data_IF_416004015308
#
_entry.id   IF_416004015308
#
_cell.length_a   1.000
_cell.length_b   1.000
_cell.length_c   1.000
_cell.angle_alpha   90.00
_cell.angle_beta   90.00
_cell.angle_gamma   90.00
#
_symmetry.space_group_name_H-M   'P 1'
#
loop_
_entity.id
_entity.type
_entity.pdbx_description
1 polymer ?
#
# COMPACT_ATOMS: atom_id res chain seq x y z
N UNK A 1 11.56 8.85 -42.69
CA UNK A 1 10.50 8.86 -41.94
C UNK A 1 10.06 8.06 -40.39
N UNK A 2 10.67 8.81 -39.60
CA UNK A 2 10.23 8.12 -38.09
C UNK A 2 8.79 7.70 -37.88
N UNK A 3 8.81 6.26 -37.93
CA UNK A 3 7.27 6.16 -37.57
C UNK A 3 7.53 6.26 -35.32
N UNK A 4 6.86 6.90 -35.51
CA UNK A 4 6.74 7.48 -33.63
C UNK A 4 5.48 6.62 -33.31
N UNK A 5 6.36 5.14 -33.28
CA UNK A 5 5.17 4.20 -32.06
C UNK A 5 4.69 4.72 -31.24
N UNK A 6 3.71 5.63 -31.21
CA UNK A 6 2.98 5.47 -30.03
C UNK A 6 2.52 4.36 -29.34
N UNK A 7 3.92 4.19 -28.28
CA UNK A 7 3.13 3.19 -27.23
C UNK A 7 2.08 3.22 -26.62
N UNK A 8 1.21 3.08 -26.88
CA UNK A 8 -0.48 3.16 -26.48
C UNK A 8 0.16 2.59 -25.51
N UNK A 9 0.07 3.37 -23.96
CA UNK A 9 0.58 2.10 -22.81
C UNK A 9 -0.59 2.03 -22.20
N UNK A 10 -1.12 0.25 -21.74
CA UNK A 10 -2.06 0.04 -21.50
C UNK A 10 -2.27 0.29 -20.09
N UNK A 11 -3.43 0.34 -20.13
CA UNK A 11 -3.43 0.67 -18.12
C UNK A 11 -3.21 -0.43 -17.41
N UNK A 12 -2.70 -0.29 -16.15
CA UNK A 12 -2.39 -0.79 -15.59
C UNK A 12 -3.56 -1.77 -14.54
N UNK A 13 -3.43 -3.22 -14.75
CA UNK A 13 -4.44 -4.50 -13.99
C UNK A 13 -4.27 -3.85 -12.49
N UNK A 14 -5.10 -3.82 -11.91
CA UNK A 14 -5.47 -3.55 -10.19
C UNK A 14 -5.45 -4.81 -9.41
N UNK A 15 -5.16 -5.78 -10.60
CA UNK A 15 -5.50 -7.08 -9.29
C UNK A 15 -4.07 -7.86 -9.45
N UNK A 16 -3.26 -7.15 -9.94
CA UNK A 16 -1.97 -8.07 -10.13
C UNK A 16 -1.06 -6.93 -9.63
N UNK A 17 -0.69 -7.61 -7.87
CA UNK A 17 0.31 -6.83 -7.33
C UNK A 17 0.71 -7.70 -6.34
N UNK A 18 2.39 -7.13 -5.58
CA UNK A 18 2.89 -8.23 -4.24
C UNK A 18 2.90 -7.23 -3.51
N UNK A 19 2.58 -7.84 -2.11
CA UNK A 19 3.20 -7.26 -0.84
C UNK A 19 3.96 -8.09 -0.09
N UNK A 20 5.05 -7.12 0.57
CA UNK A 20 6.18 -7.35 1.22
C UNK A 20 5.63 -6.53 2.74
N UNK A 21 5.64 -7.54 4.08
CA UNK A 21 5.54 -6.92 5.11
C UNK A 21 7.01 -7.23 5.98
N UNK A 22 7.48 -5.99 5.76
CA UNK A 22 9.03 -6.21 6.16
C UNK A 22 9.89 -6.89 5.23
N UNK A 23 10.55 -8.47 5.42
CA UNK A 23 11.17 -8.87 4.70
C UNK A 23 10.17 -9.79 3.79
N UNK A 24 8.94 -10.33 4.72
CA UNK A 24 8.31 -11.14 4.53
C UNK A 24 6.92 -11.30 3.24
N UNK A 25 6.94 -11.86 2.28
CA UNK A 25 5.98 -11.65 0.99
C UNK A 25 4.43 -12.47 1.67
N UNK A 26 3.55 -11.52 1.97
CA UNK A 26 2.70 -12.34 2.00
C UNK A 26 1.52 -12.15 0.95
N UNK A 27 0.27 -12.65 0.35
CA UNK A 27 -0.40 -12.81 -0.44
C UNK A 27 -1.35 -12.20 0.22
N UNK A 28 -2.56 -10.97 -0.78
CA UNK A 28 -3.59 -10.38 -0.12
C UNK A 28 -4.20 -10.46 -1.58
N UNK A 29 -5.60 -10.46 -1.56
CA UNK A 29 -6.77 -10.50 -2.20
C UNK A 29 -6.93 -9.28 -2.62
N UNK A 30 -6.91 -8.35 -1.85
CA UNK A 30 -7.19 -6.78 -1.68
C UNK A 30 -6.08 -5.62 -0.69
N UNK A 31 -5.91 -4.56 -1.47
CA UNK A 31 -5.25 -3.52 -0.60
C UNK A 31 -5.91 -2.10 -1.09
N UNK A 32 -6.26 -1.49 0.10
CA UNK A 32 -6.95 -0.54 -0.28
C UNK A 32 -6.48 0.72 0.64
N UNK A 33 -6.93 2.20 0.53
CA UNK A 33 -6.53 3.32 1.55
C UNK A 33 -4.94 3.34 1.34
N UNK A 34 -4.44 3.36 -0.14
CA UNK A 34 -2.92 3.94 -0.45
C UNK A 34 -3.54 5.70 -0.98
N UNK A 35 -3.11 6.03 -0.01
CA UNK A 35 -3.54 7.59 -0.29
C UNK A 35 -1.51 8.07 0.17
N UNK A 36 -1.58 9.20 -1.08
CA UNK A 36 -0.11 10.00 -1.20
C UNK A 36 -0.81 11.23 -0.50
N UNK A 37 -0.92 11.88 0.67
CA UNK A 37 -1.69 12.98 1.26
C UNK A 37 -0.55 13.95 1.90
N UNK A 38 -0.59 15.15 1.51
CA UNK A 38 0.21 16.54 2.10
C UNK A 38 -1.17 17.59 2.60
N UNK A 39 -1.24 17.49 3.93
CA UNK A 39 -2.19 18.69 4.67
C UNK A 39 -1.57 19.71 3.84
N UNK A 40 -2.37 20.47 3.75
CA UNK A 40 -1.96 22.34 3.73
C UNK A 40 -2.38 23.33 4.49
N UNK A 41 -2.16 24.13 4.88
CA UNK A 41 -2.99 24.90 5.46
C UNK A 41 -2.66 26.42 4.90
N UNK A 42 -3.75 27.26 4.37
CA UNK A 42 -3.72 28.66 3.59
C UNK A 42 -3.94 29.36 4.83
N UNK A 43 -2.45 30.19 4.57
CA UNK A 43 -2.13 31.51 5.21
C UNK A 43 -2.24 32.83 4.13
N UNK A 44 -3.51 33.52 4.87
CA UNK A 44 -3.53 34.73 4.31
C UNK A 44 -2.74 35.99 4.76
N UNK A 45 -1.90 36.19 4.40
CA UNK A 45 -1.09 37.18 4.95
C UNK A 45 -1.95 38.74 4.63
N UNK A 46 -2.11 39.63 5.56
CA UNK A 46 -2.62 40.69 5.94
C UNK A 46 -2.17 41.65 5.12
N UNK A 47 -3.13 42.68 4.06
CA UNK A 47 -2.06 43.21 3.10
C UNK A 47 -1.83 42.70 1.58
N UNK A 48 -1.93 41.87 1.29
CA UNK A 48 -1.93 41.37 -0.36
C UNK A 48 -3.17 41.14 -0.72
N UNK A 49 -4.09 41.56 -1.42
CA UNK A 49 -5.33 41.09 -1.99
C UNK A 49 -5.04 39.77 -3.38
N UNK A 50 -5.19 39.09 -3.10
CA UNK A 50 -5.26 37.97 -3.73
C UNK A 50 -4.14 37.13 -4.14
N UNK A 51 -3.36 36.76 -3.32
CA UNK A 51 -2.42 35.62 -2.91
C UNK A 51 -2.75 34.90 -1.65
N UNK A 52 -2.91 33.18 -1.60
CA UNK A 52 -3.08 32.64 -0.58
C UNK A 52 -1.44 31.94 -0.90
N UNK A 53 -0.97 31.32 -0.07
CA UNK A 53 -0.03 30.96 0.23
C UNK A 53 -0.30 29.33 0.75
N UNK A 54 0.06 28.21 0.15
CA UNK A 54 -0.09 26.84 0.93
C UNK A 54 1.10 26.66 1.79
N UNK A 55 0.76 26.66 3.18
CA UNK A 55 2.35 25.48 3.61
C UNK A 55 1.64 24.17 4.28
N UNK A 56 2.76 23.58 4.00
CA UNK A 56 2.61 21.98 4.74
C UNK A 56 2.21 22.02 6.22
N UNK A 57 1.19 21.07 6.37
CA UNK A 57 0.74 21.21 8.15
C UNK A 57 1.70 20.07 8.12
N UNK A 58 1.58 19.26 9.74
CA UNK A 58 1.90 18.17 10.24
C UNK A 58 0.84 17.33 10.15
N UNK A 59 0.70 15.87 9.68
CA UNK A 59 -0.24 15.45 9.58
C UNK A 59 -1.41 15.21 10.82
N UNK A 60 -2.45 15.55 10.96
CA UNK A 60 -3.84 15.83 12.00
C UNK A 60 -4.38 14.23 11.69
N UNK A 61 -4.10 13.33 10.94
CA UNK A 61 -5.43 12.52 10.68
C UNK A 61 -4.22 11.28 10.87
N UNK A 62 -4.52 10.21 11.20
CA UNK A 62 -3.83 8.81 10.90
C UNK A 62 -3.89 8.47 9.88
N UNK A 63 -2.69 7.80 9.41
CA UNK A 63 -2.57 7.23 7.79
C UNK A 63 -2.81 5.59 7.97
N UNK A 64 -3.27 4.78 7.27
CA UNK A 64 -3.68 3.78 7.46
C UNK A 64 -3.67 2.77 6.18
N UNK A 65 -3.33 1.61 5.71
CA UNK A 65 -3.32 0.76 4.69
C UNK A 65 -3.99 -0.26 5.33
N UNK A 66 -4.73 -0.74 4.49
CA UNK A 66 -6.01 -1.98 4.66
C UNK A 66 -5.77 -3.29 3.59
N UNK A 67 -5.50 -4.46 3.93
CA UNK A 67 -5.45 -5.45 3.55
C UNK A 67 -6.05 -6.46 3.82
N UNK A 68 -6.68 -7.26 2.65
CA UNK A 68 -7.50 -7.98 2.75
C UNK A 68 -7.45 -9.10 2.45
N UNK A 69 -7.35 -10.92 3.10
CA UNK A 69 -7.24 -12.15 2.21
C UNK A 69 -8.02 -13.04 2.85
N UNK A 70 -7.98 -14.09 1.50
CA UNK A 70 -9.12 -15.34 2.00
C UNK A 70 -7.59 -15.98 3.16
N UNK A 71 -8.49 -16.64 4.21
CA UNK A 71 -7.76 -17.70 4.39
C UNK A 71 -7.82 -19.05 4.02
N UNK A 72 -6.91 -19.91 3.37
CA UNK A 72 -6.73 -20.87 3.22
C UNK A 72 -6.42 -22.11 4.33
N UNK A 73 -7.21 -23.24 4.11
CA UNK A 73 -7.43 -23.92 5.12
C UNK A 73 -5.85 -24.94 5.04
N UNK A 74 -4.92 -24.83 4.53
CA UNK A 74 -3.68 -25.51 4.65
C UNK A 74 -2.46 -24.34 5.18
N UNK A 75 -2.68 -23.28 5.65
CA UNK A 75 -1.83 -21.35 5.63
C UNK A 75 -1.67 -22.31 7.34
N UNK A 76 -1.47 -23.06 7.54
CA UNK A 76 -1.13 -22.84 9.14
C UNK A 76 0.55 -22.93 9.40
N UNK A 77 1.63 -22.79 8.58
CA UNK A 77 2.68 -23.39 9.22
C UNK A 77 3.61 -22.19 9.14
N UNK A 78 3.44 -21.07 8.55
CA UNK A 78 4.77 -20.36 8.34
C UNK A 78 4.77 -19.20 9.71
N UNK A 79 5.27 -19.46 10.41
CA UNK A 79 5.92 -18.82 12.04
C UNK A 79 6.01 -17.16 11.80
N UNK A 80 6.96 -17.01 10.84
CA UNK A 80 7.42 -16.00 10.30
C UNK A 80 5.98 -14.79 10.15
N UNK A 81 5.33 -15.39 9.40
CA UNK A 81 4.10 -14.88 8.84
C UNK A 81 2.86 -14.63 9.88
N UNK A 82 2.80 -15.62 10.59
CA UNK A 82 1.91 -15.37 11.40
C UNK A 82 2.33 -14.30 12.78
N UNK A 83 3.68 -14.36 12.62
CA UNK A 83 4.29 -13.09 13.95
C UNK A 83 4.47 -11.93 13.63
N UNK A 84 4.65 -12.07 11.93
CA UNK A 84 4.61 -10.37 11.32
C UNK A 84 2.57 -10.43 11.17
N UNK A 85 1.64 -11.00 11.71
CA UNK A 85 0.61 -10.68 11.64
C UNK A 85 -0.21 -10.05 12.99
N UNK A 86 0.44 -10.05 14.22
CA UNK A 86 0.07 -9.80 15.50
C UNK A 86 -0.17 -7.98 15.53
N UNK A 87 -1.22 -8.11 16.21
CA UNK A 87 -1.96 -6.63 16.57
C UNK A 87 -0.91 -6.16 17.15
N UNK A 88 -0.44 -4.85 17.61
CA UNK A 88 0.75 -4.26 17.82
C UNK A 88 2.02 -4.92 16.70
N UNK A 89 2.32 -5.55 16.06
CA UNK A 89 3.71 -5.81 15.64
C UNK A 89 4.09 -4.26 14.28
N UNK A 90 5.49 -4.36 14.65
CA UNK A 90 6.10 -3.16 14.28
C UNK A 90 6.59 -3.50 13.07
N UNK A 91 6.64 -2.71 12.14
CA UNK A 91 7.43 -2.85 10.98
C UNK A 91 7.70 -1.71 10.44
N UNK A 92 9.05 -1.74 9.97
CA UNK A 92 9.72 -0.35 9.50
C UNK A 92 9.15 -0.15 8.26
N UNK A 93 9.08 -1.29 6.73
CA UNK A 93 8.40 -0.76 5.89
C UNK A 93 7.27 -1.86 5.87
N UNK A 94 6.51 -1.57 4.93
CA UNK A 94 5.43 -2.34 3.74
C UNK A 94 5.74 -1.56 3.07
N UNK A 95 5.80 -2.98 1.59
CA UNK A 95 5.96 -2.85 0.14
C UNK A 95 4.84 -3.12 -0.54
N UNK A 96 4.22 -2.70 -1.45
CA UNK A 96 2.95 -3.01 -2.29
C UNK A 96 4.05 -2.45 -3.50
N UNK A 97 3.82 -3.53 -4.34
CA UNK A 97 4.08 -3.19 -5.89
C UNK A 97 2.91 -3.66 -6.48
N UNK A 98 2.44 -2.46 -7.91
CA UNK A 98 1.74 -3.00 -8.65
C UNK A 98 2.44 -3.53 -9.70
N UNK A 99 2.34 -4.69 -10.23
CA UNK A 99 2.44 -5.72 -11.56
C UNK A 99 1.66 -5.05 -12.50
N UNK A 100 2.67 -5.42 -14.23
CA UNK A 100 1.87 -5.43 -15.41
C UNK A 100 1.27 -6.70 -15.75
N UNK A 101 0.70 -6.97 -17.11
CA UNK A 101 0.54 -8.21 -17.40
C UNK A 101 1.37 -9.15 -17.46
N UNK A 102 2.59 -8.80 -17.60
CA UNK A 102 3.56 -9.53 -18.13
C UNK A 102 4.86 -10.03 -16.26
N UNK A 103 3.93 -9.19 -15.27
CA UNK A 103 4.11 -9.57 -14.44
C UNK A 103 5.41 -8.93 -13.45
N UNK A 104 6.03 -7.58 -14.25
CA UNK A 104 7.26 -6.59 -14.00
C UNK A 104 5.96 -5.45 -12.94
N UNK A 105 7.37 -5.35 -12.02
CA UNK A 105 6.72 -4.10 -10.85
C UNK A 105 7.14 -2.39 -11.89
N UNK A 106 5.67 -1.75 -11.84
CA UNK A 106 5.64 -0.52 -12.46
C UNK A 106 5.94 0.09 -11.40
N UNK A 107 4.43 0.27 -10.62
CA UNK A 107 4.70 0.89 -9.13
C UNK A 107 4.68 0.86 -8.06
N UNK A 108 5.41 1.01 -7.18
CA UNK A 108 5.86 0.49 -6.02
C UNK A 108 5.61 1.58 -4.80
N UNK A 109 4.76 1.27 -3.89
CA UNK A 109 4.92 1.75 -2.69
C UNK A 109 5.59 1.25 -1.55
N UNK A 110 6.05 2.39 -0.77
CA UNK A 110 6.73 1.86 0.78
C UNK A 110 5.81 2.77 1.95
N UNK A 111 5.56 2.18 2.48
CA UNK A 111 4.97 2.44 3.91
C UNK A 111 6.15 2.28 5.02
N UNK A 112 6.58 3.50 5.67
CA UNK A 112 7.49 3.25 7.01
C UNK A 112 6.61 3.25 8.32
N UNK A 113 7.37 2.80 9.17
CA UNK A 113 7.12 3.13 10.46
C UNK A 113 5.74 2.34 10.28
N UNK A 114 4.92 1.03 10.38
CA UNK A 114 3.66 0.53 10.20
C UNK A 114 3.75 -0.46 11.47
N UNK A 115 2.48 -0.28 12.22
CA UNK A 115 1.95 -1.27 13.12
C UNK A 115 0.44 -1.47 12.66
N UNK A 116 0.91 -3.07 12.72
CA UNK A 116 -0.85 -3.82 12.79
C UNK A 116 -1.63 -3.30 14.28
N UNK A 117 -2.68 -2.13 13.69
CA UNK A 117 -3.42 -1.62 14.63
C UNK A 117 -4.69 -2.72 14.69
N UNK A 118 -5.76 -3.30 13.67
CA UNK A 118 -6.43 -4.12 13.93
C UNK A 118 -6.32 -5.40 12.90
N UNK A 119 -6.85 -5.82 13.51
CA UNK A 119 -7.27 -7.51 12.70
C UNK A 119 -8.97 -7.58 12.98
N UNK A 120 -9.16 -8.49 11.89
CA UNK A 120 -10.84 -8.54 11.82
C UNK A 120 -10.75 -9.30 11.21
N UNK A 121 -11.69 -10.40 11.00
CA UNK A 121 -12.54 -11.68 10.82
C UNK A 121 -13.78 -11.59 10.27
N UNK A 122 -13.74 -12.20 9.30
CA UNK A 122 -15.35 -12.02 8.50
C UNK A 122 -16.09 -13.37 9.45
N UNK A 123 -17.51 -12.22 9.46
CA UNK A 123 -18.31 -13.68 10.66
C UNK A 123 -18.50 -14.60 9.90
N UNK A 124 -18.39 -15.65 11.02
CA UNK A 124 -18.94 -17.17 10.76
C UNK A 124 -20.34 -17.31 10.81
N UNK A 125 -20.45 -18.22 9.23
CA UNK A 125 -21.98 -18.52 9.11
C UNK A 125 -21.36 -19.65 8.61
N UNK A 126 -22.29 -21.11 9.23
CA UNK A 126 -22.27 -22.12 8.73
C UNK A 126 -23.39 -22.44 7.55
N UNK A 127 -24.12 -21.65 7.71
CA UNK A 127 -25.19 -21.66 6.27
C UNK A 127 -24.68 -21.20 5.49
N UNK A 128 -23.36 -20.02 5.61
CA UNK A 128 -23.34 -19.38 4.38
C UNK A 128 -22.20 -20.07 3.43
N UNK A 129 -22.12 -20.25 2.08
CA UNK A 129 -21.06 -20.32 1.61
C UNK A 129 -20.18 -19.52 1.14
N UNK A 130 -20.00 -18.29 1.87
CA UNK A 130 -18.59 -17.55 1.72
C UNK A 130 -17.35 -18.11 2.45
N UNK A 131 -16.57 -17.13 1.44
CA UNK A 131 -14.93 -17.11 1.37
C UNK A 131 -14.75 -16.55 3.37
N UNK A 132 -14.00 -17.38 3.99
CA UNK A 132 -13.24 -16.60 4.99
C UNK A 132 -12.00 -15.76 4.75
N UNK A 133 -12.87 -14.39 5.17
CA UNK A 133 -11.83 -13.21 4.84
C UNK A 133 -11.22 -12.52 6.27
N UNK A 134 -9.80 -12.32 6.05
CA UNK A 134 -9.42 -11.50 7.18
C UNK A 134 -9.10 -10.17 6.62
N UNK A 135 -9.27 -9.24 7.19
CA UNK A 135 -8.56 -7.78 7.26
C UNK A 135 -7.68 -7.08 8.02
N UNK A 136 -6.14 -6.49 7.72
CA UNK A 136 -5.34 -6.00 8.34
C UNK A 136 -5.90 -4.66 8.28
N UNK A 137 -5.48 -3.96 9.02
CA UNK A 137 -5.21 -2.01 9.59
C UNK A 137 -3.94 -1.98 9.92
N UNK A 138 -3.11 -1.46 8.92
CA UNK A 138 -1.95 -0.85 9.52
C UNK A 138 -1.94 0.45 9.51
N UNK A 139 -1.68 1.04 10.40
CA UNK A 139 -1.17 2.60 10.98
C UNK A 139 0.34 2.57 10.34
N UNK A 140 0.61 3.67 9.84
CA UNK A 140 1.75 4.10 9.20
C UNK A 140 2.31 5.62 9.11
N UNK A 141 3.66 5.87 9.33
CA UNK A 141 3.73 7.46 9.55
C UNK A 141 4.21 7.80 7.93
N UNK A 142 5.05 7.33 7.00
CA UNK A 142 5.00 7.69 5.42
C UNK A 142 4.64 6.86 4.71
N UNK A 143 3.91 7.31 3.46
CA UNK A 143 3.85 6.60 2.35
C UNK A 143 4.75 7.44 1.25
N UNK A 144 5.63 6.51 0.32
CA UNK A 144 6.34 7.40 -0.80
C UNK A 144 5.98 6.23 -1.91
N UNK A 145 5.89 6.88 -3.14
CA UNK A 145 6.09 6.02 -4.45
C UNK A 145 7.47 5.80 -5.12
N UNK A 146 7.97 4.70 -4.74
CA UNK A 146 9.24 4.39 -5.14
C UNK A 146 9.63 4.00 -6.92
N UNK A 147 10.48 4.83 -7.47
CA UNK A 147 11.18 4.81 -8.57
C UNK A 147 11.06 2.64 -8.90
N UNK A 148 10.50 2.99 -10.06
CA UNK A 148 10.74 1.35 -10.95
C UNK A 148 12.24 1.34 -10.89
N UNK A 149 12.37 0.00 -10.50
CA UNK A 149 13.51 -0.83 -10.60
C UNK A 149 14.39 -0.62 -11.78
N UNK A 150 13.96 -0.17 -12.66
CA UNK A 150 14.62 -0.01 -13.74
C UNK A 150 15.71 0.85 -14.01
N UNK A 151 15.66 1.95 -12.80
CA UNK A 151 16.73 2.83 -12.64
C UNK A 151 18.04 2.01 -11.28
N UNK A 152 17.57 1.06 -10.83
CA UNK A 152 18.72 0.26 -10.47
C UNK A 152 19.96 -0.60 -10.83
N UNK A 153 19.32 -0.77 -12.09
CA UNK A 153 20.31 -1.71 -13.10
C UNK A 153 21.51 -0.76 -13.09
N UNK A 154 21.98 -0.01 -12.91
CA UNK A 154 22.87 0.90 -13.17
C UNK A 154 23.92 0.77 -12.40
N UNK A 155 23.23 0.40 -10.66
CA UNK A 155 24.23 0.28 -9.78
C UNK A 155 24.59 -1.10 -9.56
N UNK A 156 24.88 -2.36 -10.57
CA UNK A 156 25.31 -3.31 -9.96
C UNK A 156 26.20 -3.75 -11.35
#
# INVERSE_FOLDING_TARGET
>A
MSLMMHRSSKPMPSYNFLVFIGTSPISFSKVSSIEVEIETEALAEGGVNGSVHSLSKPASSEKKLIFERGVASGESSNKAVSASLRVGSFHKFIIVSVLNQDGLPKKTYMATDAVLKKRRLSDLDAMSGGVFVESLEFAYKNLTEVPAVSSLTGLF
#
